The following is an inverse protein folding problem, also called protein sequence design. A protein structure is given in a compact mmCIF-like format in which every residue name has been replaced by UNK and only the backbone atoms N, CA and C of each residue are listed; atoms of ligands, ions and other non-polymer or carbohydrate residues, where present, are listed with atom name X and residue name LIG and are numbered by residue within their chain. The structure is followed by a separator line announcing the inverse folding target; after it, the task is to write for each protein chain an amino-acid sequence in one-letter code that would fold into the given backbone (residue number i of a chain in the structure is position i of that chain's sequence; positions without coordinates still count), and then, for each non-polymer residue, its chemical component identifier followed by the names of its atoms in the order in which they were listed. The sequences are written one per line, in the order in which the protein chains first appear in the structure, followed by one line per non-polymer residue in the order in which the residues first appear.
data_IF_472038071145
#
_entry.id   IF_472038071145
#
_cell.length_a   1.000
_cell.length_b   1.000
_cell.length_c   1.000
_cell.angle_alpha   90.00
_cell.angle_beta   90.00
_cell.angle_gamma   90.00
#
_symmetry.space_group_name_H-M   'P 1'
#
loop_
_entity.id
_entity.type
_entity.pdbx_description
1 polymer ?
2 non-polymer ?
3 non-polymer ?
4 water ?
#
# COMPACT_ATOMS: atom_id res chain seq x y z
N UNK A 21 0.06 11.56 -12.62
CA UNK A 21 -0.72 12.73 -12.31
C UNK A 21 0.06 13.77 -13.10
N UNK A 22 -0.58 14.78 -13.65
CA UNK A 22 0.19 15.87 -14.26
C UNK A 22 0.56 16.93 -13.25
N UNK A 23 1.85 17.29 -13.27
CA UNK A 23 2.45 18.25 -12.37
C UNK A 23 2.39 19.63 -13.02
N UNK A 24 1.67 20.55 -12.39
CA UNK A 24 1.62 21.94 -12.81
C UNK A 24 2.65 22.71 -11.99
N UNK A 25 3.73 23.17 -12.63
CA UNK A 25 4.80 23.82 -11.91
C UNK A 25 4.36 25.13 -11.27
N UNK A 26 3.50 25.89 -11.96
CA UNK A 26 3.03 27.14 -11.38
C UNK A 26 2.12 26.88 -10.19
N UNK A 27 1.33 25.81 -10.28
CA UNK A 27 0.49 25.40 -9.16
C UNK A 27 1.34 25.02 -7.95
N UNK A 28 2.40 24.25 -8.18
CA UNK A 28 3.24 23.83 -7.05
C UNK A 28 3.98 25.02 -6.45
N UNK A 29 4.54 25.88 -7.29
CA UNK A 29 5.19 27.09 -6.77
C UNK A 29 4.22 27.92 -5.94
N UNK A 30 2.98 28.09 -6.42
CA UNK A 30 1.99 28.84 -5.67
C UNK A 30 1.69 28.19 -4.32
N UNK A 31 1.63 26.84 -4.30
CA UNK A 31 1.35 26.15 -3.06
C UNK A 31 2.45 26.36 -2.03
N UNK A 32 3.71 26.44 -2.47
CA UNK A 32 4.80 26.64 -1.52
C UNK A 32 4.76 28.00 -0.86
N UNK A 33 4.01 28.96 -1.42
CA UNK A 33 3.80 30.22 -0.74
C UNK A 33 2.79 30.08 0.39
N UNK A 34 1.90 29.10 0.28
CA UNK A 34 0.84 28.86 1.26
C UNK A 34 1.18 27.75 2.24
N UNK A 35 1.98 26.76 1.83
CA UNK A 35 2.30 25.63 2.70
C UNK A 35 3.81 25.46 2.73
N UNK A 36 4.35 25.30 3.94
CA UNK A 36 5.79 25.15 4.11
C UNK A 36 6.25 23.79 3.58
N UNK A 37 7.30 23.82 2.76
CA UNK A 37 7.97 22.59 2.34
C UNK A 37 8.78 22.03 3.50
N UNK A 38 9.03 20.72 3.50
CA UNK A 38 8.59 19.77 2.47
C UNK A 38 7.14 19.32 2.68
N UNK A 39 6.42 19.03 1.60
CA UNK A 39 5.07 18.50 1.76
C UNK A 39 4.75 17.45 0.70
N UNK A 40 3.76 16.62 1.01
CA UNK A 40 3.17 15.70 0.03
C UNK A 40 1.93 16.36 -0.56
N UNK A 41 1.79 16.30 -1.88
CA UNK A 41 0.62 16.80 -2.57
C UNK A 41 -0.01 15.65 -3.35
N UNK A 42 -1.28 15.38 -3.07
CA UNK A 42 -2.03 14.30 -3.68
C UNK A 42 -3.04 14.85 -4.67
N UNK A 43 -3.05 14.31 -5.87
CA UNK A 43 -4.03 14.68 -6.89
C UNK A 43 -5.24 13.76 -6.74
N UNK A 44 -6.26 14.22 -6.01
CA UNK A 44 -7.43 13.41 -5.75
C UNK A 44 -8.31 13.20 -6.97
N UNK A 45 -8.21 14.09 -7.97
CA UNK A 45 -8.90 13.85 -9.23
C UNK A 45 -8.28 12.69 -9.98
N UNK A 46 -6.95 12.63 -10.00
CA UNK A 46 -6.28 11.46 -10.56
C UNK A 46 -6.63 10.20 -9.76
N UNK A 47 -6.64 10.28 -8.43
CA UNK A 47 -6.93 9.08 -7.64
C UNK A 47 -8.25 8.48 -8.08
N UNK A 48 -9.27 9.33 -8.22
CA UNK A 48 -10.60 8.85 -8.58
C UNK A 48 -10.63 8.30 -10.00
N UNK A 49 -10.07 9.04 -10.96
CA UNK A 49 -10.09 8.61 -12.35
C UNK A 49 -9.32 7.31 -12.55
N UNK A 50 -8.16 7.22 -11.91
CA UNK A 50 -7.34 6.01 -11.96
C UNK A 50 -8.08 4.82 -11.37
N UNK A 51 -8.75 4.99 -10.23
CA UNK A 51 -9.53 3.91 -9.65
C UNK A 51 -10.70 3.53 -10.56
N UNK A 52 -11.43 4.52 -11.08
CA UNK A 52 -12.61 4.18 -11.87
C UNK A 52 -12.25 3.47 -13.16
N UNK A 53 -11.09 3.79 -13.73
CA UNK A 53 -10.66 3.07 -14.93
C UNK A 53 -10.40 1.59 -14.60
N UNK A 54 -9.78 1.34 -13.44
CA UNK A 54 -9.55 -0.03 -13.00
C UNK A 54 -10.87 -0.73 -12.73
N UNK A 55 -11.77 -0.06 -12.01
CA UNK A 55 -13.06 -0.65 -11.67
C UNK A 55 -13.84 -1.01 -12.92
N UNK A 56 -13.85 -0.12 -13.92
CA UNK A 56 -14.69 -0.33 -15.08
C UNK A 56 -14.28 -1.58 -15.85
N UNK A 57 -13.01 -1.97 -15.75
CA UNK A 57 -12.49 -3.10 -16.50
C UNK A 57 -12.67 -4.43 -15.78
N UNK A 58 -13.25 -4.42 -14.58
CA UNK A 58 -13.19 -5.57 -13.69
C UNK A 58 -14.58 -6.11 -13.38
N UNK A 59 -14.73 -7.43 -13.46
CA UNK A 59 -15.99 -8.09 -13.19
C UNK A 59 -16.61 -7.57 -11.89
N UNK A 60 -17.90 -7.24 -11.87
CA UNK A 60 -18.49 -6.65 -10.65
C UNK A 60 -18.51 -7.57 -9.45
N UNK A 61 -18.32 -8.89 -9.63
CA UNK A 61 -18.21 -9.82 -8.51
C UNK A 61 -16.89 -9.70 -7.78
N UNK A 62 -15.92 -8.99 -8.34
CA UNK A 62 -14.67 -8.68 -7.66
C UNK A 62 -14.83 -7.33 -6.99
N UNK A 63 -14.54 -7.26 -5.69
CA UNK A 63 -14.50 -6.02 -4.93
C UNK A 63 -13.04 -5.66 -4.69
N UNK A 64 -12.69 -4.40 -4.91
CA UNK A 64 -11.35 -3.96 -4.56
C UNK A 64 -11.26 -3.59 -3.09
N UNK A 65 -10.13 -3.95 -2.49
CA UNK A 65 -9.83 -3.62 -1.10
C UNK A 65 -8.56 -2.78 -1.07
N UNK A 66 -8.63 -1.65 -0.38
CA UNK A 66 -7.46 -0.80 -0.15
C UNK A 66 -6.58 -1.39 0.95
N UNK A 67 -5.29 -1.49 0.69
CA UNK A 67 -4.35 -1.93 1.72
C UNK A 67 -3.89 -0.69 2.48
N UNK A 68 -4.34 -0.56 3.71
CA UNK A 68 -4.09 0.67 4.46
C UNK A 68 -2.61 0.88 4.74
N UNK A 69 -1.80 -0.16 4.78
CA UNK A 69 -0.41 0.07 5.11
C UNK A 69 0.33 0.90 4.08
N UNK A 70 -0.18 0.97 2.84
CA UNK A 70 0.47 1.78 1.82
C UNK A 70 0.34 3.27 2.06
N UNK A 71 -0.64 3.70 2.85
CA UNK A 71 -0.80 5.12 3.16
C UNK A 71 -1.79 5.24 4.29
N UNK A 72 -1.36 5.74 5.45
CA UNK A 72 -2.20 5.75 6.64
C UNK A 72 -3.01 7.01 6.80
N UNK A 73 -3.14 7.83 5.75
CA UNK A 73 -3.93 9.05 5.89
C UNK A 73 -5.42 8.75 5.74
N UNK A 74 -6.18 8.99 6.81
CA UNK A 74 -7.60 8.63 6.84
C UNK A 74 -8.41 9.42 5.83
N UNK A 75 -7.95 10.62 5.45
CA UNK A 75 -8.72 11.41 4.48
C UNK A 75 -8.61 10.84 3.08
N UNK A 76 -7.48 10.25 2.73
CA UNK A 76 -7.40 9.53 1.47
C UNK A 76 -8.21 8.24 1.55
N UNK A 77 -8.09 7.51 2.67
CA UNK A 77 -8.81 6.25 2.79
C UNK A 77 -10.32 6.48 2.69
N UNK A 78 -10.81 7.62 3.20
CA UNK A 78 -12.24 7.93 3.13
C UNK A 78 -12.72 8.04 1.70
N UNK A 79 -11.88 8.50 0.78
CA UNK A 79 -12.28 8.55 -0.63
C UNK A 79 -12.62 7.16 -1.13
N UNK A 80 -11.73 6.20 -0.88
CA UNK A 80 -11.98 4.83 -1.32
C UNK A 80 -13.18 4.22 -0.61
N UNK A 81 -13.36 4.52 0.67
CA UNK A 81 -14.56 4.07 1.36
C UNK A 81 -15.81 4.56 0.62
N UNK A 82 -15.83 5.84 0.23
CA UNK A 82 -16.99 6.40 -0.43
C UNK A 82 -17.25 5.74 -1.78
N UNK A 83 -16.21 5.26 -2.45
CA UNK A 83 -16.39 4.60 -3.74
C UNK A 83 -16.77 3.12 -3.62
N UNK A 84 -16.83 2.57 -2.41
CA UNK A 84 -17.30 1.22 -2.22
C UNK A 84 -16.22 0.19 -2.01
N UNK A 85 -14.96 0.60 -1.88
CA UNK A 85 -13.92 -0.39 -1.64
C UNK A 85 -13.99 -0.90 -0.20
N UNK A 86 -13.46 -2.09 -0.01
CA UNK A 86 -13.15 -2.56 1.33
C UNK A 86 -11.79 -2.04 1.77
N UNK A 87 -11.41 -2.39 2.99
CA UNK A 87 -10.09 -2.06 3.48
C UNK A 87 -9.48 -3.28 4.17
N UNK A 88 -8.20 -3.52 3.87
CA UNK A 88 -7.36 -4.52 4.51
C UNK A 88 -6.45 -3.88 5.54
N UNK A 89 -6.61 -4.28 6.80
CA UNK A 89 -5.85 -3.75 7.92
C UNK A 89 -4.93 -4.84 8.45
N UNK A 90 -3.82 -4.42 9.06
CA UNK A 90 -2.82 -5.37 9.51
C UNK A 90 -2.49 -5.21 10.99
N UNK A 91 -3.27 -4.43 11.73
CA UNK A 91 -3.06 -4.24 13.15
C UNK A 91 -4.32 -3.65 13.74
N UNK A 92 -4.41 -3.70 15.06
CA UNK A 92 -5.51 -3.02 15.73
C UNK A 92 -5.45 -1.51 15.51
N UNK A 93 -4.26 -0.95 15.35
CA UNK A 93 -4.15 0.47 15.04
C UNK A 93 -4.75 0.81 13.69
N UNK A 94 -4.44 0.00 12.67
CA UNK A 94 -5.04 0.17 11.35
C UNK A 94 -6.54 -0.06 11.39
N UNK A 95 -7.01 -0.99 12.23
CA UNK A 95 -8.46 -1.14 12.40
C UNK A 95 -9.10 0.16 12.90
N UNK A 96 -8.44 0.83 13.85
CA UNK A 96 -8.94 2.11 14.34
C UNK A 96 -8.95 3.16 13.23
N UNK A 97 -7.86 3.24 12.45
CA UNK A 97 -7.83 4.14 11.30
C UNK A 97 -8.96 3.84 10.32
N UNK A 98 -9.22 2.56 10.06
CA UNK A 98 -10.27 2.18 9.12
C UNK A 98 -11.62 2.69 9.60
N UNK A 99 -11.87 2.64 10.91
CA UNK A 99 -13.13 3.14 11.43
C UNK A 99 -13.18 4.68 11.42
N UNK A 100 -12.05 5.35 11.69
CA UNK A 100 -12.01 6.81 11.48
C UNK A 100 -12.41 7.16 10.05
N UNK A 101 -11.96 6.35 9.09
CA UNK A 101 -12.25 6.59 7.67
C UNK A 101 -13.66 6.18 7.28
N UNK A 102 -14.43 5.59 8.20
CA UNK A 102 -15.82 5.27 7.96
C UNK A 102 -16.10 3.95 7.26
N UNK A 103 -15.12 3.07 7.14
CA UNK A 103 -15.39 1.76 6.56
C UNK A 103 -16.29 0.96 7.50
N UNK A 104 -17.31 0.33 6.93
CA UNK A 104 -18.18 -0.48 7.76
C UNK A 104 -17.50 -1.82 8.07
N UNK A 105 -17.95 -2.44 9.16
CA UNK A 105 -17.37 -3.72 9.60
C UNK A 105 -17.41 -4.77 8.49
N UNK A 106 -18.49 -4.82 7.71
CA UNK A 106 -18.62 -5.79 6.63
C UNK A 106 -17.66 -5.56 5.48
N UNK A 107 -16.92 -4.45 5.51
CA UNK A 107 -15.92 -4.14 4.50
C UNK A 107 -14.52 -4.06 5.06
N UNK A 108 -14.26 -4.71 6.19
CA UNK A 108 -12.93 -4.72 6.81
C UNK A 108 -12.44 -6.15 6.94
N UNK A 109 -11.22 -6.41 6.47
CA UNK A 109 -10.54 -7.67 6.71
C UNK A 109 -9.21 -7.40 7.39
N UNK A 110 -8.79 -8.35 8.21
CA UNK A 110 -7.62 -8.27 9.08
C UNK A 110 -6.58 -9.33 8.77
N UNK A 111 -5.44 -8.90 8.22
CA UNK A 111 -4.35 -9.78 7.84
C UNK A 111 -3.19 -9.63 8.81
N UNK A 112 -2.25 -10.55 8.70
CA UNK A 112 -0.95 -10.39 9.33
C UNK A 112 -0.45 -11.66 10.03
N UNK A 113 0.86 -11.87 10.03
CA UNK A 113 1.43 -13.12 10.57
C UNK A 113 1.71 -13.09 12.05
N UNK A 114 1.49 -11.96 12.72
CA UNK A 114 1.84 -11.84 14.11
C UNK A 114 0.80 -11.10 14.93
N UNK A 115 -0.46 -11.49 14.80
CA UNK A 115 -1.52 -10.81 15.55
C UNK A 115 -1.44 -11.20 17.01
N UNK A 116 -1.35 -10.20 17.89
CA UNK A 116 -1.43 -10.49 19.31
C UNK A 116 -2.85 -10.85 19.69
N UNK A 117 -2.99 -11.60 20.79
CA UNK A 117 -4.32 -11.94 21.27
C UNK A 117 -5.18 -10.70 21.56
N UNK A 118 -4.57 -9.60 22.03
CA UNK A 118 -5.35 -8.37 22.25
C UNK A 118 -5.88 -7.79 20.95
N UNK A 119 -5.14 -7.95 19.85
CA UNK A 119 -5.62 -7.53 18.54
C UNK A 119 -6.74 -8.44 18.04
N UNK A 120 -6.59 -9.75 18.24
CA UNK A 120 -7.66 -10.67 17.88
C UNK A 120 -8.92 -10.37 18.68
N UNK A 121 -8.76 -10.00 19.96
CA UNK A 121 -9.90 -9.68 20.80
C UNK A 121 -10.69 -8.51 20.22
N UNK A 122 -10.01 -7.40 19.92
CA UNK A 122 -10.69 -6.25 19.35
C UNK A 122 -11.36 -6.59 18.01
N UNK A 123 -10.69 -7.42 17.20
CA UNK A 123 -11.26 -7.80 15.90
C UNK A 123 -12.53 -8.61 16.08
N UNK A 124 -12.53 -9.55 17.04
CA UNK A 124 -13.73 -10.33 17.34
C UNK A 124 -14.84 -9.41 17.88
N UNK A 125 -14.47 -8.48 18.77
CA UNK A 125 -15.45 -7.55 19.34
C UNK A 125 -16.04 -6.62 18.29
N UNK A 126 -15.28 -6.33 17.23
CA UNK A 126 -15.71 -5.41 16.17
C UNK A 126 -16.60 -6.07 15.13
N UNK A 127 -16.70 -7.40 15.11
CA UNK A 127 -17.57 -8.07 14.15
C UNK A 127 -17.20 -7.85 12.69
N UNK A 128 -15.91 -7.73 12.39
CA UNK A 128 -15.48 -7.43 11.03
C UNK A 128 -15.77 -8.60 10.10
N UNK A 129 -15.70 -8.34 8.80
CA UNK A 129 -16.01 -9.35 7.78
C UNK A 129 -15.18 -10.62 7.97
N UNK A 130 -13.86 -10.50 8.11
CA UNK A 130 -13.14 -11.69 8.53
C UNK A 130 -11.76 -11.33 9.05
N UNK A 131 -11.26 -12.23 9.89
CA UNK A 131 -9.87 -12.26 10.31
C UNK A 131 -9.19 -13.31 9.46
N UNK A 132 -8.11 -12.94 8.79
CA UNK A 132 -7.42 -13.87 7.90
C UNK A 132 -6.32 -14.52 8.72
N UNK A 133 -6.58 -15.74 9.18
CA UNK A 133 -5.64 -16.43 10.06
C UNK A 133 -4.43 -16.94 9.31
N UNK A 134 -3.28 -16.93 9.98
CA UNK A 134 -2.02 -17.36 9.41
C UNK A 134 -1.40 -18.53 10.15
N UNK A 135 -2.09 -19.10 11.14
CA UNK A 135 -1.64 -20.31 11.79
C UNK A 135 -2.84 -21.02 12.43
N UNK A 136 -2.65 -22.31 12.70
CA UNK A 136 -3.66 -23.06 13.42
C UNK A 136 -3.81 -22.54 14.85
N UNK A 137 -2.70 -22.16 15.49
CA UNK A 137 -2.79 -21.61 16.83
C UNK A 137 -3.64 -20.34 16.85
N UNK A 138 -3.49 -19.49 15.83
CA UNK A 138 -4.34 -18.32 15.69
C UNK A 138 -5.82 -18.68 15.64
N UNK A 139 -6.15 -19.72 14.86
CA UNK A 139 -7.54 -20.17 14.79
C UNK A 139 -8.07 -20.51 16.18
N UNK A 140 -7.29 -21.21 16.99
CA UNK A 140 -7.77 -21.58 18.31
C UNK A 140 -7.91 -20.36 19.22
N UNK A 141 -7.02 -19.38 19.10
CA UNK A 141 -7.16 -18.13 19.85
C UNK A 141 -8.47 -17.44 19.50
N UNK A 142 -8.77 -17.36 18.21
CA UNK A 142 -10.00 -16.73 17.75
C UNK A 142 -11.21 -17.45 18.31
N UNK A 143 -11.19 -18.79 18.28
CA UNK A 143 -12.31 -19.56 18.84
C UNK A 143 -12.50 -19.24 20.31
N UNK A 144 -11.41 -19.18 21.07
CA UNK A 144 -11.51 -18.92 22.50
C UNK A 144 -12.10 -17.54 22.76
N UNK A 145 -11.71 -16.55 21.94
CA UNK A 145 -12.23 -15.21 22.09
C UNK A 145 -13.70 -15.12 21.65
N UNK A 146 -14.06 -15.82 20.58
CA UNK A 146 -15.46 -15.85 20.16
C UNK A 146 -16.35 -16.41 21.26
N UNK A 147 -15.89 -17.47 21.93
CA UNK A 147 -16.64 -18.01 23.06
C UNK A 147 -16.79 -16.98 24.16
N UNK A 148 -15.70 -16.30 24.50
CA UNK A 148 -15.75 -15.36 25.62
C UNK A 148 -16.66 -14.18 25.30
N UNK A 149 -16.68 -13.76 24.04
CA UNK A 149 -17.47 -12.63 23.59
C UNK A 149 -18.88 -13.00 23.14
N UNK A 150 -19.24 -14.29 23.16
CA UNK A 150 -20.54 -14.73 22.68
C UNK A 150 -20.81 -14.22 21.26
N UNK A 151 -19.85 -14.44 20.38
CA UNK A 151 -19.98 -14.08 18.98
C UNK A 151 -19.59 -15.26 18.10
N UNK A 152 -20.06 -15.23 16.86
CA UNK A 152 -19.54 -16.10 15.82
C UNK A 152 -18.46 -15.32 15.09
N UNK A 153 -17.22 -15.77 15.19
CA UNK A 153 -16.13 -15.12 14.50
C UNK A 153 -15.97 -15.69 13.09
N UNK A 154 -15.74 -14.81 12.12
CA UNK A 154 -15.59 -15.21 10.73
C UNK A 154 -14.11 -15.20 10.37
N UNK A 155 -13.62 -16.33 9.85
CA UNK A 155 -12.19 -16.47 9.57
C UNK A 155 -11.96 -16.94 8.14
N UNK A 156 -10.87 -16.46 7.56
CA UNK A 156 -10.32 -17.01 6.32
C UNK A 156 -8.93 -17.53 6.63
N UNK A 157 -8.36 -18.26 5.70
CA UNK A 157 -7.01 -18.78 5.87
C UNK A 157 -6.10 -18.21 4.78
N UNK A 158 -4.93 -17.74 5.19
CA UNK A 158 -3.92 -17.30 4.25
C UNK A 158 -3.07 -18.52 3.86
N UNK A 159 -3.04 -18.82 2.56
CA UNK A 159 -2.36 -20.00 2.04
C UNK A 159 -1.09 -19.57 1.32
N UNK A 160 0.02 -20.22 1.67
CA UNK A 160 1.26 -20.06 0.93
C UNK A 160 1.29 -21.16 -0.13
N UNK A 161 1.06 -20.84 -1.41
CA UNK A 161 0.89 -21.90 -2.41
C UNK A 161 2.13 -22.77 -2.56
N UNK A 162 1.89 -24.03 -2.88
CA UNK A 162 2.99 -24.94 -3.19
C UNK A 162 3.32 -24.88 -4.69
N UNK A 163 3.49 -23.67 -5.19
CA UNK A 163 3.82 -23.43 -6.57
C UNK A 163 4.52 -22.08 -6.68
N UNK A 164 5.51 -21.99 -7.56
CA UNK A 164 6.19 -20.72 -7.83
C UNK A 164 5.61 -20.13 -9.10
N UNK A 165 5.44 -18.83 -9.13
CA UNK A 165 4.77 -18.17 -10.24
C UNK A 165 5.74 -17.31 -11.05
N UNK A 166 5.45 -17.19 -12.34
CA UNK A 166 6.32 -16.53 -13.28
C UNK A 166 7.08 -17.55 -14.12
N UNK A 167 8.09 -17.04 -14.82
CA UNK A 167 8.94 -17.89 -15.65
C UNK A 167 10.42 -17.67 -15.33
N UNK A 168 10.74 -17.46 -14.05
CA UNK A 168 12.11 -17.16 -13.65
C UNK A 168 12.62 -17.93 -12.43
N UNK A 169 11.75 -18.44 -11.55
CA UNK A 169 12.20 -19.22 -10.41
C UNK A 169 12.75 -20.57 -10.84
N UNK A 170 13.70 -21.08 -10.07
CA UNK A 170 14.34 -22.36 -10.38
C UNK A 170 13.51 -23.53 -9.86
N UNK A 171 13.33 -23.59 -8.56
CA UNK A 171 12.73 -24.78 -7.96
C UNK A 171 11.20 -24.71 -8.05
N UNK A 172 10.60 -25.83 -8.39
CA UNK A 172 9.15 -25.97 -8.28
C UNK A 172 8.72 -25.97 -6.83
N UNK A 173 7.44 -25.72 -6.62
CA UNK A 173 6.80 -25.98 -5.35
C UNK A 173 6.62 -24.79 -4.42
N UNK A 174 6.89 -23.59 -4.86
CA UNK A 174 6.66 -22.44 -4.00
C UNK A 174 7.83 -22.24 -3.05
N UNK A 175 7.72 -21.15 -2.27
CA UNK A 175 8.86 -20.59 -1.54
C UNK A 175 8.61 -20.49 -0.04
N UNK A 176 9.63 -20.69 0.79
CA UNK A 176 9.45 -20.61 2.24
C UNK A 176 9.14 -19.18 2.66
N UNK A 177 8.04 -19.01 3.41
CA UNK A 177 7.63 -17.68 3.81
C UNK A 177 7.08 -17.73 5.24
N UNK A 178 7.26 -16.62 5.97
CA UNK A 178 6.67 -16.47 7.29
C UNK A 178 5.17 -16.26 7.24
N UNK A 179 4.59 -16.03 6.06
CA UNK A 179 3.18 -15.67 5.94
C UNK A 179 2.32 -16.90 5.68
N UNK A 180 1.20 -16.98 6.38
CA UNK A 180 0.18 -17.98 6.09
C UNK A 180 0.66 -19.39 6.38
N UNK A 181 0.02 -20.34 5.71
CA UNK A 181 0.21 -21.75 5.99
C UNK A 181 0.42 -22.43 4.65
N UNK A 182 1.45 -23.28 4.57
CA UNK A 182 1.74 -24.01 3.33
C UNK A 182 0.50 -24.74 2.84
N UNK A 183 0.29 -24.69 1.52
CA UNK A 183 -0.83 -25.41 0.93
C UNK A 183 -0.81 -26.90 1.30
N UNK A 184 0.37 -27.49 1.48
CA UNK A 184 0.47 -28.90 1.84
C UNK A 184 -0.15 -29.21 3.19
N UNK A 185 -0.34 -28.19 4.03
CA UNK A 185 -0.94 -28.33 5.34
C UNK A 185 -2.45 -28.19 5.35
N UNK A 186 -3.09 -28.09 4.18
CA UNK A 186 -4.51 -27.77 4.13
C UNK A 186 -5.36 -28.77 4.91
N UNK A 187 -5.05 -30.07 4.86
CA UNK A 187 -5.87 -31.02 5.59
C UNK A 187 -5.85 -30.76 7.09
N UNK A 188 -4.66 -30.51 7.65
CA UNK A 188 -4.57 -30.20 9.07
C UNK A 188 -5.31 -28.91 9.40
N UNK A 189 -5.19 -27.91 8.55
CA UNK A 189 -5.86 -26.64 8.78
C UNK A 189 -7.39 -26.83 8.76
N UNK A 190 -7.90 -27.49 7.71
CA UNK A 190 -9.34 -27.75 7.62
C UNK A 190 -9.86 -28.64 8.74
N UNK A 191 -9.05 -29.60 9.22
CA UNK A 191 -9.47 -30.36 10.39
C UNK A 191 -9.64 -29.45 11.60
N UNK A 192 -8.67 -28.53 11.82
CA UNK A 192 -8.80 -27.58 12.91
C UNK A 192 -10.01 -26.68 12.71
N UNK A 193 -10.15 -26.09 11.51
CA UNK A 193 -11.27 -25.20 11.19
C UNK A 193 -12.60 -25.84 11.54
N UNK A 194 -12.81 -27.06 11.10
CA UNK A 194 -14.12 -27.68 11.24
C UNK A 194 -14.43 -28.09 12.68
N UNK A 195 -13.45 -28.05 13.58
CA UNK A 195 -13.67 -28.34 14.98
C UNK A 195 -14.04 -27.12 15.82
N UNK A 196 -14.06 -25.93 15.22
CA UNK A 196 -14.26 -24.68 15.96
C UNK A 196 -15.74 -24.34 15.95
N UNK A 197 -16.38 -24.43 17.11
CA UNK A 197 -17.84 -24.34 17.15
C UNK A 197 -18.37 -22.92 17.07
N UNK A 198 -17.56 -21.92 17.42
CA UNK A 198 -17.95 -20.52 17.44
C UNK A 198 -17.33 -19.73 16.30
N UNK A 199 -16.70 -20.40 15.35
CA UNK A 199 -15.99 -19.74 14.27
C UNK A 199 -16.56 -20.26 12.96
N UNK A 200 -16.80 -19.36 12.01
CA UNK A 200 -17.30 -19.74 10.69
C UNK A 200 -16.19 -19.53 9.66
N UNK A 201 -15.86 -20.58 8.91
CA UNK A 201 -14.87 -20.49 7.86
C UNK A 201 -15.51 -19.83 6.66
N UNK A 202 -14.92 -18.75 6.17
CA UNK A 202 -15.50 -18.08 5.01
C UNK A 202 -14.63 -18.10 3.77
N UNK A 203 -13.36 -18.51 3.87
CA UNK A 203 -12.63 -18.65 2.60
C UNK A 203 -11.13 -18.54 2.77
N UNK A 204 -10.49 -18.10 1.69
CA UNK A 204 -9.05 -18.22 1.53
C UNK A 204 -8.46 -16.92 1.00
N UNK A 205 -7.14 -16.80 1.15
CA UNK A 205 -6.41 -15.63 0.71
C UNK A 205 -5.02 -16.07 0.24
N UNK A 206 -4.62 -15.59 -0.94
CA UNK A 206 -3.25 -15.76 -1.44
C UNK A 206 -2.72 -14.38 -1.80
N UNK A 207 -1.51 -14.06 -1.34
CA UNK A 207 -0.86 -12.81 -1.72
C UNK A 207 0.60 -13.11 -1.98
N UNK A 208 1.04 -12.85 -3.20
CA UNK A 208 2.36 -13.31 -3.62
C UNK A 208 3.46 -12.29 -3.43
N UNK A 209 3.16 -11.06 -3.03
CA UNK A 209 4.20 -10.09 -2.74
C UNK A 209 4.01 -8.78 -3.48
N UNK A 210 4.67 -7.74 -2.97
CA UNK A 210 4.47 -6.40 -3.47
C UNK A 210 5.36 -6.12 -4.68
N UNK A 211 5.02 -5.04 -5.40
CA UNK A 211 5.81 -4.55 -6.54
C UNK A 211 6.03 -5.62 -7.60
N UNK A 212 4.93 -6.29 -7.95
CA UNK A 212 4.96 -7.32 -8.97
C UNK A 212 4.71 -6.66 -10.31
N UNK A 213 5.72 -6.66 -11.18
CA UNK A 213 5.61 -6.07 -12.50
C UNK A 213 5.50 -7.13 -13.59
N UNK A 214 5.23 -8.37 -13.22
CA UNK A 214 5.19 -9.47 -14.18
C UNK A 214 3.70 -9.79 -14.36
N UNK A 215 3.14 -9.31 -15.47
CA UNK A 215 1.71 -9.45 -15.75
C UNK A 215 1.26 -10.90 -15.69
N UNK A 216 2.01 -11.79 -16.35
CA UNK A 216 1.57 -13.18 -16.43
C UNK A 216 1.64 -13.86 -15.06
N UNK A 217 2.61 -13.49 -14.22
CA UNK A 217 2.69 -14.12 -12.90
C UNK A 217 1.51 -13.74 -12.04
N UNK A 218 1.03 -12.51 -12.18
CA UNK A 218 -0.17 -12.09 -11.45
C UNK A 218 -1.38 -12.88 -11.91
N UNK A 219 -1.58 -12.98 -13.23
CA UNK A 219 -2.71 -13.76 -13.74
C UNK A 219 -2.64 -15.20 -13.26
N UNK A 220 -1.45 -15.81 -13.35
CA UNK A 220 -1.27 -17.19 -12.92
C UNK A 220 -1.62 -17.37 -11.44
N UNK A 221 -1.14 -16.47 -10.58
CA UNK A 221 -1.43 -16.65 -9.15
C UNK A 221 -2.91 -16.48 -8.85
N UNK A 222 -3.58 -15.52 -9.51
CA UNK A 222 -5.00 -15.31 -9.23
C UNK A 222 -5.83 -16.50 -9.72
N UNK A 223 -5.49 -17.02 -10.91
CA UNK A 223 -6.16 -18.24 -11.38
C UNK A 223 -5.91 -19.39 -10.43
N UNK A 224 -4.68 -19.52 -9.94
CA UNK A 224 -4.36 -20.60 -8.99
C UNK A 224 -5.21 -20.48 -7.73
N UNK A 225 -5.48 -19.26 -7.30
CA UNK A 225 -6.28 -19.05 -6.09
C UNK A 225 -7.73 -19.43 -6.31
N UNK A 226 -8.30 -19.09 -7.46
CA UNK A 226 -9.66 -19.57 -7.78
C UNK A 226 -9.67 -21.09 -7.78
N UNK A 227 -8.64 -21.70 -8.38
CA UNK A 227 -8.57 -23.15 -8.46
C UNK A 227 -8.42 -23.79 -7.08
N UNK A 228 -7.73 -23.11 -6.16
CA UNK A 228 -7.68 -23.60 -4.78
C UNK A 228 -9.07 -23.60 -4.15
N UNK A 229 -9.88 -22.60 -4.48
CA UNK A 229 -11.26 -22.62 -4.04
C UNK A 229 -12.00 -23.84 -4.57
N UNK A 230 -11.79 -24.19 -5.83
CA UNK A 230 -12.40 -25.40 -6.35
C UNK A 230 -11.90 -26.63 -5.61
N UNK A 231 -10.59 -26.67 -5.33
CA UNK A 231 -9.98 -27.80 -4.65
C UNK A 231 -10.58 -27.99 -3.26
N UNK A 232 -10.91 -26.88 -2.58
CA UNK A 232 -11.50 -26.96 -1.26
C UNK A 232 -12.93 -27.51 -1.33
N UNK A 233 -13.67 -27.15 -2.37
CA UNK A 233 -14.98 -27.78 -2.56
C UNK A 233 -14.84 -29.27 -2.84
N UNK A 234 -13.89 -29.65 -3.71
CA UNK A 234 -13.74 -31.05 -4.09
C UNK A 234 -13.31 -31.91 -2.90
N UNK A 235 -12.44 -31.38 -2.03
CA UNK A 235 -11.88 -32.15 -0.94
C UNK A 235 -12.71 -32.11 0.33
N UNK A 236 -13.40 -31.00 0.60
CA UNK A 236 -14.11 -30.81 1.86
C UNK A 236 -15.59 -30.50 1.71
N UNK A 237 -16.08 -30.33 0.49
CA UNK A 237 -17.48 -29.99 0.33
C UNK A 237 -17.85 -28.59 0.73
N UNK A 238 -16.88 -27.72 0.98
CA UNK A 238 -17.13 -26.34 1.42
C UNK A 238 -16.98 -25.42 0.22
N UNK A 239 -17.95 -24.51 0.07
CA UNK A 239 -17.90 -23.44 -0.94
C UNK A 239 -17.45 -22.17 -0.23
N UNK A 240 -16.23 -21.73 -0.54
CA UNK A 240 -15.72 -20.48 0.01
C UNK A 240 -16.66 -19.32 -0.32
N UNK A 241 -17.05 -18.58 0.72
CA UNK A 241 -17.85 -17.37 0.54
C UNK A 241 -17.01 -16.18 0.14
N UNK A 242 -15.69 -16.24 0.35
CA UNK A 242 -14.78 -15.16 0.03
C UNK A 242 -13.50 -15.78 -0.49
N UNK A 243 -13.10 -15.37 -1.69
CA UNK A 243 -11.82 -15.77 -2.25
C UNK A 243 -11.03 -14.49 -2.50
N UNK A 244 -9.97 -14.30 -1.72
CA UNK A 244 -9.14 -13.10 -1.79
C UNK A 244 -7.92 -13.43 -2.67
N UNK A 245 -7.90 -12.81 -3.85
CA UNK A 245 -6.89 -13.03 -4.87
C UNK A 245 -5.60 -12.25 -4.63
N UNK A 246 -5.56 -11.42 -3.59
CA UNK A 246 -4.36 -10.65 -3.33
C UNK A 246 -4.14 -9.62 -4.43
N UNK A 247 -2.90 -9.52 -4.92
CA UNK A 247 -2.65 -8.56 -5.97
C UNK A 247 -1.18 -8.20 -6.10
N UNK A 248 -0.75 -7.24 -5.29
CA UNK A 248 0.62 -6.78 -5.38
C UNK A 248 0.96 -6.08 -6.67
N UNK A 249 -0.03 -5.48 -7.34
CA UNK A 249 0.23 -4.84 -8.62
C UNK A 249 1.35 -3.80 -8.46
N UNK A 250 2.41 -3.94 -9.24
CA UNK A 250 3.50 -2.99 -9.17
C UNK A 250 3.26 -1.72 -9.97
N UNK A 251 4.12 -0.74 -9.70
CA UNK A 251 4.10 0.53 -10.40
C UNK A 251 5.54 0.77 -10.85
N UNK A 252 5.80 1.19 -12.09
CA UNK A 252 7.19 1.46 -12.50
C UNK A 252 7.71 2.71 -11.83
N UNK A 253 8.88 2.59 -11.20
CA UNK A 253 9.57 3.75 -10.66
C UNK A 253 10.79 4.16 -11.47
N UNK A 254 11.44 3.21 -12.12
CA UNK A 254 12.70 3.47 -12.79
C UNK A 254 12.53 3.30 -14.29
N UNK A 255 13.46 3.89 -15.04
CA UNK A 255 13.31 3.96 -16.51
C UNK A 255 13.31 2.59 -17.15
N UNK A 256 14.00 1.61 -16.55
CA UNK A 256 14.04 0.26 -17.10
C UNK A 256 12.80 -0.55 -16.77
N UNK A 257 11.88 -0.03 -15.96
CA UNK A 257 10.69 -0.78 -15.58
C UNK A 257 9.53 -0.45 -16.51
N UNK A 258 8.72 -1.47 -16.80
CA UNK A 258 7.58 -1.35 -17.67
C UNK A 258 6.30 -1.54 -16.87
N UNK A 259 5.27 -0.78 -17.22
CA UNK A 259 3.99 -0.86 -16.53
C UNK A 259 3.32 -2.21 -16.79
N UNK A 260 2.54 -2.66 -15.82
CA UNK A 260 1.73 -3.86 -16.02
C UNK A 260 0.72 -3.66 -17.14
N UNK A 261 0.40 -4.76 -17.82
CA UNK A 261 -0.73 -4.79 -18.75
C UNK A 261 -2.00 -5.01 -17.92
N UNK A 262 -2.52 -3.92 -17.36
CA UNK A 262 -3.69 -4.00 -16.49
C UNK A 262 -4.92 -4.46 -17.28
N UNK A 263 -5.01 -4.09 -18.56
CA UNK A 263 -6.08 -4.62 -19.39
C UNK A 263 -6.07 -6.14 -19.45
N UNK A 264 -4.89 -6.73 -19.64
CA UNK A 264 -4.81 -8.19 -19.72
C UNK A 264 -5.17 -8.84 -18.40
N UNK A 265 -4.64 -8.32 -17.28
CA UNK A 265 -4.94 -8.87 -15.96
C UNK A 265 -6.44 -8.81 -15.69
N UNK A 266 -7.04 -7.63 -15.86
CA UNK A 266 -8.45 -7.47 -15.52
C UNK A 266 -9.34 -8.33 -16.40
N UNK A 267 -9.06 -8.39 -17.71
CA UNK A 267 -9.90 -9.18 -18.59
C UNK A 267 -9.78 -10.67 -18.26
N UNK A 268 -8.55 -11.18 -18.15
CA UNK A 268 -8.35 -12.61 -17.96
C UNK A 268 -8.88 -13.09 -16.61
N UNK A 269 -8.59 -12.35 -15.55
CA UNK A 269 -9.08 -12.75 -14.23
C UNK A 269 -10.59 -12.59 -14.14
N UNK A 270 -11.15 -11.51 -14.71
CA UNK A 270 -12.60 -11.35 -14.71
C UNK A 270 -13.30 -12.54 -15.36
N UNK A 271 -12.77 -12.99 -16.50
CA UNK A 271 -13.37 -14.13 -17.20
C UNK A 271 -13.24 -15.40 -16.37
N UNK A 272 -12.09 -15.61 -15.71
CA UNK A 272 -11.91 -16.80 -14.89
C UNK A 272 -12.83 -16.77 -13.68
N UNK A 273 -13.01 -15.60 -13.08
CA UNK A 273 -13.94 -15.45 -11.97
C UNK A 273 -15.38 -15.67 -12.44
N UNK A 274 -15.73 -15.14 -13.61
CA UNK A 274 -17.09 -15.33 -14.09
C UNK A 274 -17.41 -16.82 -14.30
N UNK A 275 -16.45 -17.58 -14.83
CA UNK A 275 -16.67 -19.02 -14.98
C UNK A 275 -16.88 -19.68 -13.63
N UNK A 276 -16.18 -19.23 -12.59
CA UNK A 276 -16.42 -19.78 -11.26
C UNK A 276 -17.79 -19.37 -10.73
N UNK A 277 -18.19 -18.11 -10.92
CA UNK A 277 -19.51 -17.67 -10.47
C UNK A 277 -20.62 -18.43 -11.20
N UNK A 278 -20.40 -18.73 -12.49
CA UNK A 278 -21.43 -19.41 -13.27
C UNK A 278 -21.57 -20.87 -12.87
N UNK A 279 -20.59 -21.43 -12.18
CA UNK A 279 -20.65 -22.83 -11.81
C UNK A 279 -20.77 -23.00 -10.30
N UNK A 280 -19.63 -23.07 -9.61
CA UNK A 280 -19.61 -23.49 -8.22
C UNK A 280 -19.72 -22.34 -7.22
N UNK A 281 -19.46 -21.09 -7.62
CA UNK A 281 -19.34 -20.01 -6.66
C UNK A 281 -20.30 -18.85 -6.92
N UNK A 282 -21.62 -19.08 -7.03
CA UNK A 282 -22.53 -18.02 -7.49
C UNK A 282 -22.69 -16.85 -6.53
N UNK A 283 -22.40 -17.02 -5.23
CA UNK A 283 -22.56 -15.94 -4.27
C UNK A 283 -21.25 -15.58 -3.58
N UNK A 284 -20.13 -15.97 -4.17
CA UNK A 284 -18.83 -15.74 -3.54
C UNK A 284 -18.34 -14.33 -3.85
N UNK A 285 -17.84 -13.66 -2.82
CA UNK A 285 -17.15 -12.37 -2.97
C UNK A 285 -15.70 -12.64 -3.34
N UNK A 286 -15.26 -12.12 -4.48
CA UNK A 286 -13.86 -12.18 -4.85
C UNK A 286 -13.23 -10.83 -4.54
N UNK A 287 -12.01 -10.83 -4.01
CA UNK A 287 -11.32 -9.59 -3.63
C UNK A 287 -10.00 -9.50 -4.39
N UNK A 288 -9.72 -8.30 -4.91
CA UNK A 288 -8.38 -7.90 -5.28
C UNK A 288 -7.97 -6.76 -4.36
N UNK A 289 -6.81 -6.89 -3.73
CA UNK A 289 -6.26 -5.91 -2.82
C UNK A 289 -5.26 -5.04 -3.58
N UNK A 290 -5.21 -3.76 -3.21
CA UNK A 290 -4.19 -2.87 -3.75
C UNK A 290 -3.90 -1.75 -2.76
N UNK A 291 -2.60 -1.47 -2.59
CA UNK A 291 -2.17 -0.23 -1.96
C UNK A 291 -1.39 0.61 -2.96
N UNK A 292 -0.24 0.10 -3.38
CA UNK A 292 0.67 0.86 -4.24
C UNK A 292 -0.02 1.29 -5.52
N UNK A 293 -0.70 0.37 -6.22
CA UNK A 293 -1.23 0.72 -7.53
C UNK A 293 -2.28 1.82 -7.43
N UNK A 294 -3.06 1.82 -6.35
CA UNK A 294 -4.11 2.82 -6.23
C UNK A 294 -3.55 4.20 -5.91
N UNK A 295 -2.38 4.28 -5.25
CA UNK A 295 -1.93 5.54 -4.65
C UNK A 295 -0.58 6.06 -5.13
N UNK A 296 0.34 5.22 -5.62
CA UNK A 296 1.72 5.65 -5.79
C UNK A 296 1.83 6.86 -6.71
N UNK A 297 1.20 6.78 -7.88
CA UNK A 297 1.36 7.81 -8.90
C UNK A 297 0.59 9.08 -8.59
N UNK A 298 -0.23 9.08 -7.54
CA UNK A 298 -1.11 10.19 -7.27
C UNK A 298 -0.47 11.31 -6.46
N UNK A 299 0.77 11.15 -5.98
CA UNK A 299 1.36 12.15 -5.11
C UNK A 299 2.75 12.56 -5.57
N UNK A 300 3.10 13.79 -5.20
CA UNK A 300 4.43 14.30 -5.38
C UNK A 300 4.92 14.75 -4.00
N UNK A 301 6.21 14.56 -3.75
CA UNK A 301 6.82 15.07 -2.52
C UNK A 301 7.66 16.27 -2.92
N UNK A 302 7.30 17.45 -2.43
CA UNK A 302 7.88 18.70 -2.88
C UNK A 302 8.84 19.20 -1.81
N UNK A 303 10.10 19.46 -2.21
CA UNK A 303 11.14 19.89 -1.27
C UNK A 303 12.01 20.98 -1.88
N UNK A 304 12.34 21.99 -1.07
CA UNK A 304 13.04 23.18 -1.52
C UNK A 304 14.54 23.02 -1.32
N UNK A 305 15.32 23.48 -2.30
CA UNK A 305 16.76 23.52 -2.18
C UNK A 305 17.15 24.57 -1.17
N UNK A 306 17.87 24.15 -0.11
CA UNK A 306 18.38 25.09 0.89
C UNK A 306 19.78 25.59 0.59
N UNK A 307 20.69 24.72 0.16
CA UNK A 307 22.09 25.05 -0.02
C UNK A 307 22.65 24.29 -1.21
N UNK A 308 23.71 24.85 -1.80
CA UNK A 308 24.43 24.24 -2.88
C UNK A 308 25.92 24.42 -2.61
N UNK A 309 26.69 23.35 -2.80
CA UNK A 309 28.11 23.40 -2.54
C UNK A 309 28.85 22.46 -3.48
N UNK A 310 30.13 22.74 -3.66
CA UNK A 310 31.04 21.82 -4.31
C UNK A 310 31.87 21.13 -3.24
N UNK A 311 32.08 19.82 -3.39
CA UNK A 311 33.02 19.11 -2.53
C UNK A 311 33.85 18.17 -3.38
N UNK A 312 35.14 18.45 -3.46
CA UNK A 312 36.13 17.55 -4.06
C UNK A 312 35.71 17.12 -5.46
N UNK A 313 35.34 18.10 -6.27
CA UNK A 313 34.99 17.86 -7.65
C UNK A 313 33.53 17.55 -7.91
N UNK A 314 32.74 17.30 -6.88
CA UNK A 314 31.32 16.99 -7.02
C UNK A 314 30.49 18.18 -6.56
N UNK A 315 29.24 18.20 -7.00
CA UNK A 315 28.27 19.20 -6.56
C UNK A 315 27.24 18.50 -5.69
N UNK A 316 26.93 19.10 -4.54
CA UNK A 316 25.86 18.64 -3.67
C UNK A 316 24.79 19.71 -3.55
N UNK A 317 23.55 19.29 -3.68
CA UNK A 317 22.37 20.14 -3.49
C UNK A 317 21.66 19.60 -2.25
N UNK A 318 21.49 20.44 -1.23
CA UNK A 318 20.85 20.04 0.02
C UNK A 318 19.42 20.55 0.02
N UNK A 319 18.46 19.64 0.20
CA UNK A 319 17.05 20.01 0.19
C UNK A 319 16.50 19.90 1.61
N UNK A 320 15.29 20.45 1.80
CA UNK A 320 14.67 20.52 3.13
C UNK A 320 13.88 19.29 3.53
N UNK A 321 13.82 18.27 2.67
CA UNK A 321 13.14 17.05 3.00
C UNK A 321 14.05 15.88 2.69
N UNK A 322 13.63 14.70 3.10
CA UNK A 322 14.50 13.56 2.88
C UNK A 322 13.98 12.31 3.57
N UNK A 323 14.94 11.51 4.04
CA UNK A 323 14.71 10.13 4.44
C UNK A 323 13.69 10.02 5.58
N UNK A 324 13.64 11.02 6.46
CA UNK A 324 12.71 10.95 7.58
C UNK A 324 11.26 11.12 7.14
N UNK A 325 11.03 11.62 5.92
CA UNK A 325 9.69 11.72 5.34
C UNK A 325 9.42 10.78 4.20
N UNK A 326 10.47 10.41 3.45
CA UNK A 326 10.25 9.60 2.27
C UNK A 326 11.48 8.69 2.14
N UNK A 327 11.51 7.69 3.03
CA UNK A 327 12.66 6.79 3.09
C UNK A 327 12.82 6.02 1.79
N UNK A 328 11.71 5.60 1.18
CA UNK A 328 11.81 4.72 0.01
C UNK A 328 12.63 5.37 -1.11
N UNK A 329 12.56 6.70 -1.24
CA UNK A 329 13.36 7.32 -2.29
C UNK A 329 14.85 7.28 -1.99
N UNK A 330 15.24 6.85 -0.80
CA UNK A 330 16.63 6.91 -0.42
C UNK A 330 17.37 5.59 -0.52
N UNK A 331 16.72 4.47 -0.86
CA UNK A 331 17.52 3.28 -0.64
C UNK A 331 16.89 2.10 -1.36
N UNK A 338 19.12 2.95 -7.63
CA UNK A 338 18.64 3.89 -8.64
C UNK A 338 18.03 5.12 -7.97
N UNK A 339 17.28 5.91 -8.73
CA UNK A 339 16.71 7.16 -8.24
C UNK A 339 15.26 7.25 -8.67
N UNK A 340 14.37 7.67 -7.74
CA UNK A 340 12.99 7.92 -8.13
C UNK A 340 12.91 8.92 -9.27
N UNK A 341 11.80 8.92 -10.01
CA UNK A 341 11.58 9.99 -10.99
C UNK A 341 11.42 11.31 -10.26
N UNK A 342 12.05 12.35 -10.81
CA UNK A 342 12.03 13.67 -10.18
C UNK A 342 11.83 14.73 -11.23
N UNK A 343 11.15 15.81 -10.83
CA UNK A 343 11.00 17.00 -11.65
C UNK A 343 11.52 18.20 -10.87
N UNK A 344 12.06 19.16 -11.59
CA UNK A 344 12.76 20.29 -11.00
C UNK A 344 12.06 21.58 -11.42
N UNK A 345 11.84 22.46 -10.46
CA UNK A 345 11.17 23.73 -10.71
C UNK A 345 12.14 24.86 -10.39
N UNK A 346 12.64 25.59 -11.38
CA UNK A 346 13.51 26.73 -11.07
C UNK A 346 12.68 27.89 -10.54
N UNK A 347 13.09 28.41 -9.37
CA UNK A 347 12.42 29.51 -8.71
C UNK A 347 13.34 30.72 -8.56
N UNK A 348 14.60 30.49 -8.17
CA UNK A 348 15.53 31.57 -7.90
C UNK A 348 15.65 32.51 -9.08
N UNK A 349 15.46 33.81 -8.82
CA UNK A 349 15.35 34.80 -9.87
C UNK A 349 16.60 35.65 -9.99
N UNK A 350 17.73 35.04 -10.34
CA UNK A 350 18.99 35.78 -10.37
C UNK A 350 20.11 35.02 -11.07
N UNK A 351 19.82 33.97 -11.80
CA UNK A 351 21.01 33.16 -12.07
C UNK A 351 21.14 32.63 -13.50
N UNK A 352 20.07 32.14 -14.11
CA UNK A 352 20.07 31.76 -15.53
C UNK A 352 21.22 30.87 -15.97
N UNK A 353 21.93 30.36 -14.98
CA UNK A 353 23.11 29.49 -15.06
C UNK A 353 22.71 28.02 -14.93
N UNK A 354 21.70 27.65 -15.74
CA UNK A 354 20.96 26.40 -15.69
C UNK A 354 21.50 25.31 -16.61
N UNK A 355 22.81 25.23 -16.80
CA UNK A 355 23.38 24.17 -17.62
C UNK A 355 23.14 22.81 -16.95
N UNK A 356 23.03 21.76 -17.75
CA UNK A 356 22.95 20.41 -17.21
C UNK A 356 24.23 20.11 -16.44
N UNK A 357 24.08 19.43 -15.31
CA UNK A 357 25.21 19.06 -14.47
C UNK A 357 24.84 17.77 -13.76
N UNK A 358 25.88 17.04 -13.38
CA UNK A 358 25.75 15.90 -12.52
C UNK A 358 25.82 16.32 -11.04
N UNK A 359 24.79 16.01 -10.23
CA UNK A 359 24.79 16.44 -8.83
C UNK A 359 24.34 15.29 -7.95
N UNK A 360 24.60 15.43 -6.66
CA UNK A 360 23.99 14.57 -5.65
C UNK A 360 23.01 15.45 -4.87
N UNK A 361 21.78 14.97 -4.75
CA UNK A 361 20.74 15.65 -4.00
C UNK A 361 20.61 14.96 -2.64
N UNK A 362 20.87 15.72 -1.57
CA UNK A 362 20.88 15.18 -0.22
C UNK A 362 19.88 15.95 0.64
N UNK A 363 19.29 15.27 1.61
CA UNK A 363 18.39 15.92 2.55
C UNK A 363 19.11 16.60 3.71
N UNK A 364 18.35 17.02 4.72
CA UNK A 364 18.94 17.81 5.82
C UNK A 364 19.46 16.97 6.99
N UNK A 365 19.41 15.65 6.89
CA UNK A 365 19.79 14.80 8.01
C UNK A 365 21.30 14.61 8.08
N UNK A 366 21.78 14.38 9.30
CA UNK A 366 23.20 14.23 9.60
C UNK A 366 23.66 12.79 9.36
N UNK A 367 23.42 12.29 8.15
CA UNK A 367 23.78 10.92 7.79
C UNK A 367 23.91 10.83 6.29
N UNK A 368 24.95 10.16 5.77
CA UNK A 368 25.09 10.05 4.31
C UNK A 368 23.99 9.23 3.64
N UNK A 369 23.21 8.47 4.40
CA UNK A 369 22.09 7.73 3.82
C UNK A 369 20.97 8.63 3.32
N UNK A 370 20.92 9.90 3.78
CA UNK A 370 19.84 10.82 3.41
C UNK A 370 20.13 11.43 2.04
N UNK A 371 19.97 10.59 1.01
CA UNK A 371 20.31 10.93 -0.37
C UNK A 371 19.09 10.66 -1.23
N UNK A 372 18.51 11.72 -1.80
CA UNK A 372 17.39 11.52 -2.71
C UNK A 372 17.85 11.13 -4.11
N UNK A 373 19.03 11.57 -4.52
CA UNK A 373 19.53 11.23 -5.83
C UNK A 373 21.03 11.31 -5.89
N UNK A 374 21.71 10.21 -6.21
CA UNK A 374 23.16 10.27 -6.38
C UNK A 374 23.53 10.33 -7.85
N UNK A 375 24.43 11.25 -8.18
CA UNK A 375 25.01 11.38 -9.52
C UNK A 375 23.94 11.58 -10.58
N UNK A 376 22.98 12.43 -10.29
CA UNK A 376 21.82 12.57 -11.14
C UNK A 376 22.11 13.74 -12.06
N UNK A 377 21.67 13.66 -13.32
CA UNK A 377 22.01 14.70 -14.31
C UNK A 377 20.82 15.63 -14.49
N UNK A 378 20.94 16.84 -13.93
CA UNK A 378 19.80 17.76 -13.80
C UNK A 378 20.24 19.12 -14.34
N UNK A 379 19.28 19.99 -14.65
CA UNK A 379 19.62 21.41 -14.83
C UNK A 379 20.04 21.97 -13.48
N UNK A 380 21.04 22.84 -13.50
CA UNK A 380 21.68 23.31 -12.28
C UNK A 380 20.67 23.83 -11.27
N UNK A 381 20.74 23.29 -10.06
CA UNK A 381 19.79 23.61 -8.99
C UNK A 381 20.41 24.59 -8.02
N UNK A 382 19.66 25.63 -7.66
CA UNK A 382 20.11 26.69 -6.78
C UNK A 382 19.14 26.85 -5.63
N UNK A 383 19.60 27.42 -4.51
CA UNK A 383 18.71 27.62 -3.36
C UNK A 383 17.42 28.34 -3.77
N UNK A 384 16.29 27.82 -3.31
CA UNK A 384 14.98 28.28 -3.67
C UNK A 384 14.30 27.46 -4.73
N UNK A 385 15.05 26.74 -5.56
CA UNK A 385 14.43 25.84 -6.51
C UNK A 385 13.70 24.71 -5.77
N UNK A 386 12.74 24.08 -6.45
CA UNK A 386 11.99 22.99 -5.87
C UNK A 386 12.36 21.68 -6.56
N UNK A 387 12.56 20.63 -5.76
CA UNK A 387 12.75 19.27 -6.23
C UNK A 387 11.47 18.51 -5.92
N UNK A 388 10.87 17.91 -6.95
CA UNK A 388 9.60 17.21 -6.78
C UNK A 388 9.84 15.73 -7.05
N UNK A 389 9.60 14.91 -6.04
CA UNK A 389 9.80 13.47 -6.16
C UNK A 389 8.46 12.84 -6.55
N UNK A 390 8.44 12.19 -7.71
CA UNK A 390 7.21 11.65 -8.25
C UNK A 390 6.94 10.27 -7.67
N UNK A 391 5.74 9.76 -7.92
CA UNK A 391 5.33 8.42 -7.49
C UNK A 391 5.50 8.21 -5.99
N UNK A 392 5.10 9.22 -5.21
CA UNK A 392 5.35 9.28 -3.78
C UNK A 392 4.12 8.96 -2.93
N UNK A 393 3.03 8.49 -3.55
CA UNK A 393 1.77 8.33 -2.84
C UNK A 393 1.64 7.10 -1.98
N UNK A 394 2.53 6.13 -2.14
CA UNK A 394 2.43 4.87 -1.40
C UNK A 394 3.77 4.60 -0.75
N UNK A 395 3.73 4.01 0.44
CA UNK A 395 4.94 3.70 1.20
C UNK A 395 5.81 4.96 1.34
N UNK A 396 5.16 6.05 1.74
CA UNK A 396 5.77 7.36 1.90
C UNK A 396 5.95 7.72 3.36
N UNK A 397 5.12 8.65 3.86
CA UNK A 397 5.28 9.17 5.21
C UNK A 397 5.35 8.07 6.25
N UNK A 398 4.33 7.20 6.29
CA UNK A 398 4.25 6.22 7.36
C UNK A 398 5.26 5.09 7.23
N UNK A 399 5.96 5.00 6.09
CA UNK A 399 7.05 4.06 5.89
C UNK A 399 8.39 4.61 6.35
N UNK A 400 8.42 5.86 6.83
CA UNK A 400 9.68 6.53 7.08
C UNK A 400 9.90 6.74 8.57
N UNK A 401 11.16 6.89 9.00
CA UNK A 401 11.47 7.15 10.42
C UNK A 401 11.22 8.62 10.76
N UNK A 402 9.94 8.92 11.00
CA UNK A 402 9.49 10.30 11.04
C UNK A 402 10.13 11.11 12.15
N UNK A 403 10.51 10.48 13.26
CA UNK A 403 11.09 11.23 14.38
C UNK A 403 12.60 11.25 14.38
N UNK A 404 13.24 10.64 13.40
CA UNK A 404 14.70 10.59 13.38
C UNK A 404 15.25 12.00 13.19
N UNK A 405 16.10 12.46 14.11
CA UNK A 405 16.71 13.79 14.08
C UNK A 405 15.74 14.91 14.45
N UNK A 406 14.49 14.60 14.80
CA UNK A 406 13.60 15.57 15.41
C UNK A 406 12.98 16.59 14.49
N UNK A 407 12.98 16.36 13.18
CA UNK A 407 12.35 17.32 12.27
C UNK A 407 10.84 17.16 12.25
N UNK A 408 10.10 18.25 12.03
CA UNK A 408 8.63 18.16 12.00
C UNK A 408 8.17 17.25 10.88
N UNK A 409 7.17 16.41 11.17
CA UNK A 409 6.54 15.63 10.12
C UNK A 409 5.91 16.60 9.11
N UNK A 410 5.79 16.19 7.84
CA UNK A 410 5.40 17.13 6.79
C UNK A 410 3.90 17.31 6.66
N UNK A 411 3.55 18.48 6.14
CA UNK A 411 2.20 18.75 5.69
C UNK A 411 1.83 17.80 4.53
N UNK A 412 0.57 17.40 4.50
CA UNK A 412 0.01 16.71 3.35
C UNK A 412 -1.21 17.49 2.87
N UNK A 413 -1.30 17.64 1.54
CA UNK A 413 -2.34 18.44 0.89
C UNK A 413 -3.05 17.55 -0.12
N UNK A 414 -4.38 17.67 -0.16
CA UNK A 414 -5.21 16.95 -1.12
C UNK A 414 -5.84 17.96 -2.07
N UNK A 415 -5.51 17.84 -3.37
CA UNK A 415 -6.15 18.61 -4.42
C UNK A 415 -7.33 17.82 -4.98
N UNK A 416 -8.49 18.44 -5.04
CA UNK A 416 -9.64 17.71 -5.55
C UNK A 416 -10.76 18.69 -5.86
N UNK A 417 -11.40 18.47 -7.02
CA UNK A 417 -12.54 19.27 -7.43
C UNK A 417 -12.21 20.76 -7.47
N UNK A 418 -10.94 21.10 -7.75
CA UNK A 418 -10.54 22.48 -7.89
C UNK A 418 -10.16 23.18 -6.61
N UNK A 419 -10.14 22.46 -5.48
CA UNK A 419 -9.83 23.05 -4.19
C UNK A 419 -8.70 22.26 -3.54
N UNK A 420 -8.04 22.89 -2.57
CA UNK A 420 -6.94 22.25 -1.86
C UNK A 420 -7.33 22.15 -0.40
N UNK A 421 -7.09 20.97 0.18
CA UNK A 421 -7.48 20.67 1.55
C UNK A 421 -6.24 20.19 2.29
N UNK A 422 -5.99 20.76 3.47
CA UNK A 422 -4.93 20.26 4.34
C UNK A 422 -5.41 18.94 4.95
N UNK A 423 -4.68 17.86 4.70
CA UNK A 423 -5.05 16.55 5.25
C UNK A 423 -4.07 16.04 6.28
N UNK A 424 -3.01 16.79 6.58
CA UNK A 424 -2.15 16.49 7.71
C UNK A 424 -1.42 17.76 8.06
N UNK A 425 -1.50 18.17 9.33
CA UNK A 425 -0.79 19.35 9.79
C UNK A 425 0.70 19.04 9.97
N UNK A 426 1.51 20.10 9.88
CA UNK A 426 2.92 20.01 10.21
C UNK A 426 3.12 19.48 11.62
N UNK A 427 4.11 18.60 11.79
CA UNK A 427 4.42 18.10 13.12
C UNK A 427 5.06 19.15 14.01
N UNK A 428 5.05 18.87 15.31
CA UNK A 428 5.67 19.73 16.31
C UNK A 428 6.59 18.90 17.18
N UNK A 429 7.46 19.60 17.93
CA UNK A 429 8.28 18.94 18.93
C UNK A 429 7.43 18.25 20.00
N UNK A 430 6.27 18.83 20.34
CA UNK A 430 5.38 18.16 21.29
C UNK A 430 4.95 16.79 20.79
N UNK A 431 4.84 16.60 19.47
CA UNK A 431 4.50 15.27 18.95
C UNK A 431 5.59 14.27 19.30
N UNK A 432 6.86 14.70 19.28
CA UNK A 432 7.97 13.79 19.56
C UNK A 432 7.96 13.32 21.00
N UNK A 433 7.76 14.25 21.94
CA UNK A 433 7.86 13.94 23.37
C UNK A 433 6.60 13.40 24.00
N UNK A 434 5.48 13.38 23.27
CA UNK A 434 4.20 12.97 23.86
C UNK A 434 4.33 11.69 24.66
N UNK A 435 4.89 10.63 24.05
CA UNK A 435 5.02 9.35 24.74
C UNK A 435 6.01 9.38 25.90
N UNK A 436 6.87 10.40 25.98
CA UNK A 436 7.91 10.49 26.99
C UNK A 436 7.50 11.27 28.23
N UNK A 437 6.54 12.18 28.12
CA UNK A 437 6.23 13.07 29.26
C UNK A 437 5.24 12.53 30.29
N UNK A 438 4.59 11.52 29.69
CA UNK A 438 3.24 10.93 29.85
C UNK A 438 3.33 9.52 30.45
X LIG B 1 -2.29 -7.63 0.77
X LIG B 1 -1.45 -8.03 1.76
X LIG B 1 -1.74 -9.31 2.49
X LIG B 1 -0.36 -7.25 2.09
X LIG B 1 0.44 -7.66 3.10
X LIG B 1 -0.12 -6.06 1.40
X LIG B 1 1.23 -5.41 1.54
X LIG B 1 -0.98 -5.68 0.38
X LIG B 1 -2.07 -6.48 0.05
X LIG B 1 -0.77 -4.41 -0.43
X LIG B 1 0.31 -4.59 -1.31
X LIG B 1 0.52 -3.52 -2.50
X LIG B 1 1.68 -4.06 -3.25
X LIG B 1 0.74 -2.16 -1.86
X LIG B 1 -0.71 -3.49 -3.39
X LIG C 1 8.12 0.36 -0.84
X LIG C 1 8.23 1.23 -1.96
X LIG C 1 8.57 -1.05 -1.14
X LIG C 1 7.78 -2.02 -0.50
X LIG C 1 6.99 -1.64 0.61
X LIG C 1 7.08 -2.80 1.59
X LIG C 1 6.01 -2.92 2.52
#
# INVERSE_FOLDING_TARGET
MGSSHHHHHHSSGLVPRGSHMNLDQAEITALTKRFETPFYLYDGDFIEAHYRQLRSRTNPAIQFYLSLKANNNIHLAKLFRQWGLGVEVASAGELALARHAGFSAENIIFSGPGKKRSELEIAVQSGIYCIIAESVEELFYIEELAEKENKTARVAIRINPDKSFGSTAIKMGGVPRQFGMDESMLDAVMDAVRSLQFTKFIGIHVYTGTQNLNTDSIIESMKYTVDLGRNIYERYGIVCECINLGGGFGVPYFSHEKALDIGKITRTVSDYVQEARDTRFPQTTFIIESGRYLLAQAAVYVTEVLYRKASKGEVFVIVDGGMHHHAASTFRGRSMRSNYPMEYIPVREDSGRRELEKVTIAGPLCTPEDCLGKDVHVPALYPGDLVCVLNSGAYGLSFSPVHFLGHPTPIEILKRNGSYELIRRKGTADDIVATQLQTESNLLFVDK
PLP N1 C2 C2A C3 O3 C4 C4A C5 C6 C5A O4P P O1P O2P O3P
PEG C1 O1 C2 O2 C3 C4 O4
#
